data_IF_359572039881
#
_entry.id   IF_359572039881
#
_cell.length_a   1.000
_cell.length_b   1.000
_cell.length_c   1.000
_cell.angle_alpha   90.00
_cell.angle_beta   90.00
_cell.angle_gamma   90.00
#
_symmetry.space_group_name_H-M   'P 1'
#
loop_
_entity.id
_entity.type
_entity.pdbx_description
1 polymer ?
#
# COMPACT_ATOMS: atom_id res chain seq x y z
N UNK A 1 0.52 18.89 4.55
CA UNK A 1 1.52 17.91 3.88
C UNK A 1 1.65 16.61 5.08
N UNK A 2 1.35 15.67 5.25
CA UNK A 2 2.26 14.94 6.49
C UNK A 2 3.14 13.94 6.26
N UNK A 3 3.86 13.82 6.80
CA UNK A 3 4.74 12.85 6.35
C UNK A 3 5.52 12.17 7.61
N UNK A 4 5.58 10.67 7.61
CA UNK A 4 5.16 9.70 9.13
C UNK A 4 7.10 10.24 8.90
N UNK A 5 7.85 10.35 10.61
CA UNK A 5 8.49 10.47 10.84
C UNK A 5 9.18 9.36 10.24
N UNK A 6 10.72 9.31 9.67
CA UNK A 6 11.56 7.79 9.35
C UNK A 6 12.24 6.61 10.41
N UNK A 7 11.91 7.03 11.68
CA UNK A 7 11.92 6.10 12.82
C UNK A 7 11.64 5.16 13.32
N UNK A 8 10.19 4.73 12.40
CA UNK A 8 9.46 3.17 12.55
C UNK A 8 9.73 2.44 11.24
N UNK A 9 10.32 1.55 11.42
CA UNK A 9 10.92 0.38 10.49
C UNK A 9 9.56 -0.55 10.28
N UNK A 10 8.82 -0.03 10.81
CA UNK A 10 7.16 -0.31 10.26
C UNK A 10 6.02 0.38 10.57
N UNK A 11 5.03 0.04 10.05
CA UNK A 11 3.84 1.04 10.51
C UNK A 11 2.68 0.31 10.02
N UNK A 12 1.52 -0.20 10.90
CA UNK A 12 0.46 -0.62 10.63
C UNK A 12 -0.68 0.55 9.89
N UNK A 13 -0.90 0.18 8.48
CA UNK A 13 -1.31 1.13 8.08
C UNK A 13 -3.10 1.37 8.72
N UNK A 14 -3.50 0.93 9.06
CA UNK A 14 -4.79 0.45 9.88
C UNK A 14 -4.88 1.75 10.96
N UNK A 15 -3.65 2.04 11.81
CA UNK A 15 -3.58 2.90 12.18
C UNK A 15 -3.34 4.64 12.01
N UNK A 16 -2.66 4.32 11.26
CA UNK A 16 -2.96 5.62 10.41
C UNK A 16 -3.54 6.16 9.24
N UNK A 17 -4.86 5.73 8.88
CA UNK A 17 -6.02 5.52 8.69
C UNK A 17 -6.75 7.74 9.25
N UNK A 18 -6.42 8.87 8.51
CA UNK A 18 -7.16 9.74 9.27
C UNK A 18 -7.77 9.96 8.14
N UNK A 19 -8.90 11.28 8.26
CA UNK A 19 -9.66 11.70 7.49
C UNK A 19 -9.71 13.43 7.89
N UNK A 20 -9.40 14.34 6.80
CA UNK A 20 -8.85 15.59 7.24
C UNK A 20 -10.37 16.34 6.75
N UNK A 21 -10.32 17.57 7.19
CA UNK A 21 -11.58 18.63 7.07
C UNK A 21 -12.09 18.65 5.71
N UNK A 22 -10.98 18.66 4.71
CA UNK A 22 -11.41 18.80 2.97
C UNK A 22 -11.64 17.41 2.36
N UNK A 23 -11.79 16.35 3.02
CA UNK A 23 -12.57 14.70 3.24
C UNK A 23 -11.37 14.62 2.25
N UNK A 24 -9.82 14.99 2.17
CA UNK A 24 -8.92 13.95 1.79
C UNK A 24 -7.68 14.15 2.05
N UNK A 25 -6.87 12.83 2.95
CA UNK A 25 -5.51 13.17 3.05
C UNK A 25 -4.96 12.33 2.22
N UNK A 26 -3.26 13.17 2.30
CA UNK A 26 -2.70 11.85 1.71
C UNK A 26 -1.51 12.12 2.81
N UNK A 27 -0.42 11.32 3.22
CA UNK A 27 0.02 10.80 3.99
C UNK A 27 1.46 10.20 3.25
N UNK A 28 2.53 10.48 3.26
CA UNK A 28 4.08 9.87 2.19
C UNK A 28 4.12 9.10 3.36
N UNK A 29 4.79 7.69 3.28
CA UNK A 29 4.96 6.37 3.76
C UNK A 29 6.97 6.30 3.37
N UNK A 30 6.82 6.67 2.14
CA UNK A 30 8.13 6.68 1.66
C UNK A 30 7.94 7.74 0.65
N UNK A 31 9.06 8.31 0.29
CA UNK A 31 9.19 9.86 -0.79
C UNK A 31 10.75 9.64 -0.81
N UNK A 32 11.33 9.29 -2.37
CA UNK A 32 12.36 9.62 -2.20
C UNK A 32 12.55 9.82 -3.77
N UNK A 33 13.92 9.84 -4.59
CA UNK A 33 14.26 10.14 -5.71
C UNK A 33 13.61 8.99 -6.93
N UNK A 34 13.53 7.58 -5.77
CA UNK A 34 13.47 6.84 -6.86
C UNK A 34 11.68 5.68 -6.57
N UNK A 35 11.48 5.92 -5.70
CA UNK A 35 10.21 5.49 -4.95
C UNK A 35 9.45 6.73 -4.20
N UNK A 36 7.85 6.46 -4.30
CA UNK A 36 6.90 6.66 -4.05
C UNK A 36 5.82 6.06 -2.98
N UNK A 37 5.45 5.85 -1.61
CA UNK A 37 4.80 5.02 -1.38
C UNK A 37 3.58 5.92 -0.18
N UNK A 38 2.14 6.38 -0.49
CA UNK A 38 1.55 7.18 0.30
C UNK A 38 -0.05 6.32 0.93
N UNK A 39 -0.13 6.42 1.86
CA UNK A 39 -1.76 6.59 2.13
C UNK A 39 -2.43 7.49 1.53
N UNK A 40 -3.47 6.83 1.25
CA UNK A 40 -4.23 8.16 0.94
C UNK A 40 -6.11 7.88 1.53
N UNK A 41 -6.45 8.97 1.98
CA UNK A 41 -7.87 8.42 2.83
C UNK A 41 -8.91 9.71 2.05
N UNK A 42 -9.92 9.02 1.51
CA UNK A 42 -10.85 9.32 1.23
C UNK A 42 -12.56 9.50 1.81
N UNK A 43 -13.10 10.56 2.55
CA UNK A 43 -14.45 10.93 2.85
C UNK A 43 -15.18 9.92 1.64
N UNK A 44 -16.43 10.03 2.24
CA UNK A 44 -17.45 9.27 0.95
C UNK A 44 -17.58 10.69 0.38
N UNK A 45 -18.29 10.71 -0.67
CA UNK A 45 -18.96 11.64 -1.68
C UNK A 45 -17.42 12.09 -2.30
N UNK A 46 -16.17 12.15 -2.11
CA UNK A 46 -15.21 12.88 -2.95
C UNK A 46 -15.04 12.34 -4.38
N UNK A 47 -14.92 12.75 -5.21
CA UNK A 47 -15.00 11.85 -6.68
C UNK A 47 -13.20 13.06 -7.32
N UNK A 48 -12.57 11.87 -7.81
CA UNK A 48 -11.32 12.28 -8.13
C UNK A 48 -12.03 12.57 -9.75
N UNK A 49 -11.78 13.34 -10.46
CA UNK A 49 -12.17 13.33 -11.95
C UNK A 49 -11.13 12.78 -12.72
N UNK A 50 -11.50 12.07 -13.89
CA UNK A 50 -10.70 11.43 -15.18
C UNK A 50 -9.55 12.43 -15.48
N UNK A 51 -7.75 11.64 -15.20
CA UNK A 51 -7.02 12.37 -15.17
C UNK A 51 -6.48 11.50 -15.58
N UNK A 52 -4.72 11.39 -16.23
CA UNK A 52 -3.92 10.86 -16.31
C UNK A 52 -2.38 11.10 -15.76
N UNK A 53 -1.78 10.32 -15.41
CA UNK A 53 -0.52 10.14 -14.73
C UNK A 53 0.81 9.84 -15.60
N UNK A 54 1.86 10.98 -15.49
CA UNK A 54 2.82 10.06 -16.08
C UNK A 54 3.96 9.01 -15.72
N UNK A 55 3.33 8.49 -14.90
CA UNK A 55 4.07 7.65 -13.71
C UNK A 55 3.33 6.35 -13.73
N UNK A 56 3.81 4.94 -14.10
CA UNK A 56 3.21 4.09 -13.37
C UNK A 56 3.33 3.62 -11.85
N UNK A 57 2.17 3.55 -11.44
CA UNK A 57 1.37 3.33 -10.22
C UNK A 57 1.16 1.64 -9.91
N UNK A 58 0.94 1.47 -8.77
CA UNK A 58 -0.24 0.30 -8.31
C UNK A 58 -1.14 0.83 -6.90
N UNK A 59 -2.27 0.45 -6.60
CA UNK A 59 -2.61 0.98 -5.54
C UNK A 59 -3.46 -0.24 -5.01
N UNK A 60 -3.79 -0.59 -3.99
CA UNK A 60 -3.94 -1.14 -2.80
C UNK A 60 -5.38 -0.48 -1.78
N UNK A 61 -6.38 -1.19 -1.98
CA UNK A 61 -7.65 -1.13 -1.52
C UNK A 61 -7.29 -1.61 0.08
N UNK A 62 -7.44 -0.65 0.96
CA UNK A 62 -7.16 -1.06 2.48
C UNK A 62 -8.49 -1.58 2.88
N UNK A 63 -9.72 -0.12 3.11
CA UNK A 63 -10.40 -0.72 3.38
C UNK A 63 -11.50 0.56 2.82
N UNK A 64 -13.16 0.59 3.04
CA UNK A 64 -14.00 1.44 2.04
C UNK A 64 -14.18 0.74 0.64
N UNK A 65 -15.21 1.75 0.52
CA UNK A 65 -16.09 0.99 -1.16
C UNK A 65 -15.84 2.59 -2.24
N UNK A 66 -15.99 2.14 -3.44
CA UNK A 66 -16.33 2.86 -4.17
C UNK A 66 -16.44 2.76 -5.93
N UNK A 67 -16.13 3.34 -6.38
CA UNK A 67 -16.19 2.82 -8.22
C UNK A 67 -14.63 3.93 -8.65
N UNK A 68 -14.38 2.87 -9.07
CA UNK A 68 -12.76 3.21 -10.24
C UNK A 68 -12.92 2.91 -11.52
N UNK A 69 -12.98 4.39 -12.54
CA UNK A 69 -12.77 4.37 -13.48
C UNK A 69 -12.38 3.94 -14.60
N UNK A 70 -11.76 2.82 -15.32
CA UNK A 70 -10.33 2.59 -16.19
C UNK A 70 -10.44 2.41 -17.47
N UNK A 71 -10.55 3.22 -18.35
CA UNK A 71 -10.35 3.18 -19.51
C UNK A 71 -12.18 2.71 -20.14
N UNK A 72 -12.99 3.52 -19.66
CA UNK A 72 -14.27 3.00 -19.98
C UNK A 72 -14.64 2.35 -18.95
N UNK A 73 -14.03 1.37 -18.57
CA UNK A 73 -14.44 0.05 -17.43
C UNK A 73 -14.82 0.67 -16.23
N UNK A 74 -16.03 0.43 -15.43
CA UNK A 74 -16.30 0.48 -14.20
C UNK A 74 -15.47 -0.82 -13.02
N UNK A 75 -14.79 -0.39 -12.22
CA UNK A 75 -14.37 -1.22 -11.46
C UNK A 75 -14.82 -1.04 -9.89
N UNK A 76 -15.24 -2.12 -8.97
CA UNK A 76 -15.52 -1.85 -7.36
C UNK A 76 -14.52 -2.06 -6.90
N UNK A 77 -14.41 -0.98 -6.29
CA UNK A 77 -13.12 -0.76 -5.01
C UNK A 77 -13.53 -1.34 -3.43
N UNK A 78 -12.89 -2.14 -2.85
CA UNK A 78 -13.29 -2.78 -1.46
C UNK A 78 -12.13 -3.07 -0.90
N UNK A 79 -12.27 -3.54 0.40
CA UNK A 79 -10.36 -3.97 0.50
C UNK A 79 -9.93 -5.06 0.20
N UNK A 80 -8.78 -4.98 -0.44
CA UNK A 80 -7.63 -6.41 -0.74
C UNK A 80 -8.04 -5.75 -2.57
N UNK A 81 -9.00 -5.37 -3.14
CA UNK A 81 -8.74 -4.46 -4.44
C UNK A 81 -7.85 -4.60 -5.00
N UNK A 82 -6.40 -4.58 -5.95
CA UNK A 82 -5.43 -4.42 -6.25
C UNK A 82 -5.32 -3.95 -7.50
N UNK A 83 -5.30 -2.87 -8.64
CA UNK A 83 -5.41 -1.92 -9.32
C UNK A 83 -3.75 -1.72 -9.78
N UNK A 84 -3.33 -1.66 -10.61
CA UNK A 84 -2.36 -1.45 -11.75
C UNK A 84 -2.57 -0.46 -12.40
N UNK A 85 -1.89 0.47 -12.35
CA UNK A 85 -2.33 1.56 -12.75
C UNK A 85 -0.98 1.98 -13.96
N UNK A 86 -1.08 1.73 -15.57
CA UNK A 86 0.20 2.04 -16.39
C UNK A 86 0.14 3.60 -16.37
N UNK A 87 1.26 4.33 -16.39
CA UNK A 87 1.29 5.60 -17.50
C UNK A 87 0.44 5.97 -18.66
N UNK A 88 0.04 7.46 -18.13
CA UNK A 88 -0.61 7.66 -19.62
C UNK A 88 -1.80 7.03 -19.95
N UNK A 89 -2.26 6.52 -18.99
CA UNK A 89 -4.13 5.82 -18.76
C UNK A 89 -4.99 6.54 -18.04
N UNK A 90 -6.34 6.71 -18.70
CA UNK A 90 -7.16 7.99 -18.31
C UNK A 90 -8.06 7.17 -17.42
N UNK A 91 -7.74 7.49 -15.58
CA UNK A 91 -8.59 7.18 -14.89
C UNK A 91 -9.31 7.98 -13.88
N UNK A 92 -10.53 8.10 -13.25
CA UNK A 92 -11.04 8.18 -12.04
C UNK A 92 -11.44 7.36 -10.86
N UNK A 93 -12.24 8.24 -10.12
CA UNK A 93 -12.79 7.24 -9.02
C UNK A 93 -13.68 8.20 -8.17
N UNK A 94 -14.63 7.35 -7.83
CA UNK A 94 -15.61 8.15 -7.02
C UNK A 94 -15.57 7.36 -5.49
N UNK A 95 -15.85 7.98 -4.44
CA UNK A 95 -16.22 7.37 -2.76
C UNK A 95 -17.32 7.23 -2.44
N UNK A 96 -17.76 5.99 -2.00
CA UNK A 96 -19.33 5.74 -1.56
C UNK A 96 -18.77 5.64 -0.44
N UNK A 97 -17.97 4.99 0.26
CA UNK A 97 -17.65 5.01 1.57
C UNK A 97 -16.46 5.50 1.63
N UNK A 98 -16.26 5.82 3.13
CA UNK A 98 -14.54 6.70 3.41
C UNK A 98 -13.55 5.70 3.03
N UNK A 99 -12.95 5.86 2.23
CA UNK A 99 -11.81 4.63 1.64
C UNK A 99 -10.26 5.09 1.63
N UNK A 100 -9.61 4.10 2.18
CA UNK A 100 -8.41 3.99 2.07
C UNK A 100 -7.29 3.07 1.09
N UNK A 101 -6.70 4.00 1.17
CA UNK A 101 -5.62 2.77 -0.39
C UNK A 101 -4.09 3.10 -0.12
N UNK A 102 -3.11 1.91 -0.25
CA UNK A 102 -1.93 2.34 -0.40
C UNK A 102 -1.58 2.56 -2.17
N UNK A 103 -1.13 3.42 -2.55
CA UNK A 103 -0.47 3.90 -3.59
C UNK A 103 1.09 3.95 -3.72
N UNK A 104 1.19 3.18 -4.52
CA UNK A 104 3.29 3.24 -4.64
C UNK A 104 3.29 3.78 -6.51
N UNK A 105 3.90 3.99 -6.58
CA UNK A 105 4.40 5.45 -7.69
C UNK A 105 5.92 4.67 -7.99
N UNK A 106 6.09 4.30 -9.41
CA UNK A 106 7.93 4.62 -9.79
C UNK A 106 8.12 4.87 -10.26
N UNK A 107 8.74 6.36 -9.39
CA UNK A 107 9.76 7.25 -9.67
C UNK A 107 10.39 7.09 -10.66
N UNK A 108 10.62 6.16 -11.11
CA UNK A 108 11.94 5.83 -12.40
C UNK A 108 10.92 6.61 -14.17
N UNK A 109 12.13 7.28 -14.81
CA UNK A 109 11.11 7.15 -16.27
C UNK A 109 11.14 5.47 -16.65
N UNK A 110 10.15 5.11 -17.15
CA UNK A 110 10.03 3.75 -17.68
C UNK A 110 10.30 4.04 -19.19
N UNK A 111 11.39 3.11 -19.72
CA UNK A 111 11.85 2.97 -20.96
C UNK A 111 10.63 1.87 -21.23
N UNK A 112 9.67 2.03 -21.69
CA UNK A 112 8.72 0.95 -22.38
C UNK A 112 8.98 -0.44 -22.50
N UNK A 113 8.25 -1.42 -21.43
CA UNK A 113 8.61 -2.41 -22.20
C UNK A 113 7.36 -3.11 -22.14
N UNK A 114 6.79 -4.25 -22.85
CA UNK A 114 5.40 -4.33 -22.97
C UNK A 114 4.48 -5.68 -22.01
N UNK A 115 3.93 -5.36 -21.03
CA UNK A 115 3.41 -6.23 -20.31
C UNK A 115 2.87 -7.49 -21.29
N UNK A 116 3.75 -8.31 -21.28
CA UNK A 116 3.36 -9.84 -21.77
C UNK A 116 1.99 -10.38 -21.06
N UNK A 117 0.91 -10.48 -20.65
CA UNK A 117 -0.04 -11.37 -19.50
C UNK A 117 0.09 -12.94 -20.15
N UNK A 118 0.52 -13.32 -19.41
CA UNK A 118 0.32 -15.07 -19.74
C UNK A 118 -0.45 -15.35 -18.35
N UNK A 119 -1.57 -16.28 -18.75
CA UNK A 119 -2.92 -16.29 -18.51
C UNK A 119 -2.44 -17.35 -16.91
N UNK A 120 -3.07 -16.71 -15.82
CA UNK A 120 -2.82 -17.43 -14.69
C UNK A 120 -3.41 -18.69 -14.66
N UNK A 121 -3.07 -19.80 -14.80
CA UNK A 121 -3.72 -20.96 -14.61
C UNK A 121 -4.03 -21.01 -12.82
N UNK A 122 -5.18 -21.26 -12.67
CA UNK A 122 -4.76 -21.42 -10.98
C UNK A 122 -4.27 -23.09 -10.42
N UNK A 123 -3.64 -23.40 -10.02
CA UNK A 123 -3.40 -24.93 -9.42
C UNK A 123 -4.03 -25.02 -8.13
N UNK A 124 -5.12 -26.61 -8.06
CA UNK A 124 -5.88 -26.77 -6.64
C UNK A 124 -4.94 -26.75 -5.49
N UNK A 125 -4.61 -26.33 -4.45
CA UNK A 125 -4.06 -26.45 -3.06
C UNK A 125 -4.33 -28.26 -2.58
N UNK A 126 -3.46 -28.87 -2.75
CA UNK A 126 -3.72 -30.08 -1.92
C UNK A 126 -3.70 -29.76 -0.60
N UNK A 127 -4.88 -30.12 0.20
CA UNK A 127 -4.47 -29.93 1.87
C UNK A 127 -3.49 -30.83 2.39
N UNK A 128 -2.48 -30.51 3.05
CA UNK A 128 -1.45 -31.05 3.58
C UNK A 128 -1.25 -30.35 5.29
N UNK A 129 -1.80 -30.09 6.03
CA UNK A 129 -1.87 -30.09 7.72
C UNK A 129 -0.69 -28.93 8.05
N UNK A 130 -1.07 -28.53 9.06
CA UNK A 130 -1.16 -27.49 10.10
C UNK A 130 0.21 -27.80 11.10
N UNK A 131 1.03 -26.93 11.53
CA UNK A 131 2.68 -27.11 12.02
C UNK A 131 2.45 -25.29 12.48
N UNK A 132 3.69 -25.73 13.56
CA UNK A 132 3.12 -24.64 14.68
C UNK A 132 3.28 -23.07 14.89
N UNK A 133 2.45 -22.09 15.13
CA UNK A 133 1.85 -21.07 15.28
C UNK A 133 3.25 -20.64 15.94
N UNK A 134 4.52 -20.11 15.67
CA UNK A 134 5.24 -19.14 15.78
C UNK A 134 5.41 -17.27 15.39
N UNK A 135 5.20 -16.69 16.25
CA UNK A 135 4.75 -15.56 16.65
C UNK A 135 4.90 -14.76 15.54
N UNK A 136 4.77 -13.84 14.90
CA UNK A 136 4.90 -12.87 13.66
C UNK A 136 6.08 -11.85 13.88
N UNK A 137 6.08 -11.20 15.58
CA UNK A 137 7.28 -11.00 15.86
C UNK A 137 8.32 -10.99 15.76
N UNK A 138 8.71 -12.20 16.54
CA UNK A 138 10.43 -12.56 16.31
C UNK A 138 10.83 -13.03 15.25
N UNK A 139 10.13 -13.59 13.88
CA UNK A 139 10.30 -13.45 12.46
C UNK A 139 10.82 -12.72 12.05
N UNK A 140 9.90 -10.95 11.80
CA UNK A 140 10.53 -10.20 11.29
C UNK A 140 12.19 -9.41 11.55
N UNK A 141 12.40 -9.42 12.95
CA UNK A 141 13.53 -9.15 13.43
C UNK A 141 14.94 -9.59 12.64
N UNK A 142 14.54 -11.24 12.59
CA UNK A 142 15.38 -12.37 11.66
C UNK A 142 15.41 -11.79 9.86
N UNK A 143 14.32 -11.58 9.63
CA UNK A 143 14.18 -11.40 7.84
C UNK A 143 15.09 -10.34 7.81
N UNK A 144 14.60 -9.14 9.02
CA UNK A 144 15.46 -7.43 8.30
C UNK A 144 16.73 -7.70 8.77
N UNK A 145 17.10 -8.14 9.51
CA UNK A 145 18.59 -8.21 10.34
C UNK A 145 20.11 -8.03 9.15
N UNK A 146 19.81 -8.29 7.69
CA UNK A 146 20.80 -7.90 6.96
C UNK A 146 20.80 -6.89 6.58
N UNK A 147 19.41 -6.35 6.00
CA UNK A 147 19.04 -4.84 5.72
C UNK A 147 19.31 -3.87 6.61
N UNK A 148 18.97 -4.13 7.93
CA UNK A 148 19.38 -2.96 9.25
C UNK A 148 20.95 -2.73 9.28
N UNK A 149 21.77 -4.29 9.28
CA UNK A 149 23.03 -4.11 9.24
C UNK A 149 23.81 -2.99 7.99
N UNK A 150 22.91 -2.97 6.64
CA UNK A 150 23.54 -1.96 5.92
C UNK A 150 22.96 -0.70 5.82
N UNK A 151 22.48 -0.45 6.81
CA UNK A 151 21.45 1.23 6.69
C UNK A 151 22.28 2.18 7.81
N UNK A 152 23.36 1.92 8.32
CA UNK A 152 24.14 2.38 9.53
C UNK A 152 23.40 3.29 10.47
N UNK A 153 22.14 2.35 11.43
CA UNK A 153 21.49 2.89 12.63
C UNK A 153 21.62 2.14 13.54
N UNK A 154 22.07 2.38 14.78
CA UNK A 154 22.40 2.36 15.82
C UNK A 154 21.53 1.20 16.33
N UNK A 155 22.21 -0.51 16.95
CA UNK A 155 21.44 -1.37 17.65
C UNK A 155 20.49 -1.50 18.26
N UNK A 156 20.73 -0.33 19.19
CA UNK A 156 19.53 0.48 19.94
C UNK A 156 18.23 0.90 19.90
N UNK A 157 18.28 1.30 18.24
CA UNK A 157 16.79 1.19 18.15
C UNK A 157 15.84 -0.38 17.53
N UNK A 158 16.65 -1.31 17.83
CA UNK A 158 15.59 -2.65 17.53
C UNK A 158 14.92 -2.79 18.15
N UNK A 159 15.79 -2.36 19.66
CA UNK A 159 14.69 -3.21 20.98
C UNK A 159 13.51 -3.05 21.17
N UNK A 160 13.48 -1.38 20.71
CA UNK A 160 12.36 -0.82 20.95
C UNK A 160 10.82 -0.90 20.55
N UNK A 161 11.09 -1.57 19.45
CA UNK A 161 9.81 -2.12 18.16
C UNK A 161 9.23 -3.21 18.55
N UNK A 162 9.80 -4.08 19.51
CA UNK A 162 8.71 -5.26 20.04
C UNK A 162 8.50 -5.46 21.08
N UNK A 163 8.22 -3.78 22.45
CA UNK A 163 7.56 -3.86 23.67
C UNK A 163 6.18 -3.77 23.32
N UNK A 164 5.40 -3.95 22.45
CA UNK A 164 3.98 -3.01 22.55
C UNK A 164 3.03 -5.03 22.55
N UNK A 165 2.63 -5.06 23.91
CA UNK A 165 1.26 -5.88 24.37
C UNK A 165 0.54 -6.31 22.56
N UNK A 166 0.37 -7.55 21.98
CA UNK A 166 -0.94 -7.38 21.34
C UNK A 166 -2.11 -8.04 22.27
N UNK A 167 -2.77 -7.28 22.35
CA UNK A 167 -4.29 -7.63 23.31
C UNK A 167 -4.83 -8.62 22.80
N UNK A 168 -5.18 -9.72 23.23
CA UNK A 168 -5.90 -11.36 22.55
C UNK A 168 -7.23 -11.13 22.72
N UNK A 169 -8.09 -10.86 21.89
CA UNK A 169 -9.15 -11.06 21.93
C UNK A 169 -9.41 -12.45 20.60
#
# INVERSE_FOLDING_TARGET
MLEIPLSSVAIQLQDEIEYGDNGMVRKYLVKDKKRQAMLICLQSGIQIPEHTSSYNAFMIIIQGCGVFWFNGQEIRLEAGTFIDLPAETLHGLTVTEDLAMLKIIDSHELKKTPLTSRPITCQEASSKKREKQTTCAESLVEILKPYLQNSGLPESTVSSICQHPVNER
#
